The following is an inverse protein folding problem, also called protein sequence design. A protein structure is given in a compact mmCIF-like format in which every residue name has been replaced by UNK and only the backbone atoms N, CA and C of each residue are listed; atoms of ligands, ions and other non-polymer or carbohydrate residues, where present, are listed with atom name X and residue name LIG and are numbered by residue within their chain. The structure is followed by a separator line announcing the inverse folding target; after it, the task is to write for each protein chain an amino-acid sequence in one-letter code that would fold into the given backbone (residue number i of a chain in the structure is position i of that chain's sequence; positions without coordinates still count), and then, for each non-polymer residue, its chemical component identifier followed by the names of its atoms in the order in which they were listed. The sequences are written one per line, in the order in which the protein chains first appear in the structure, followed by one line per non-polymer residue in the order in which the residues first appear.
data_IF_269744505337
#
_entry.id   IF_269744505337
#
_cell.length_a   1.000
_cell.length_b   1.000
_cell.length_c   1.000
_cell.angle_alpha   90.00
_cell.angle_beta   90.00
_cell.angle_gamma   90.00
#
_symmetry.space_group_name_H-M   'P 1'
#
loop_
_entity.id
_entity.type
_entity.pdbx_description
1 polymer ?
#
# COMPACT_ATOMS: atom_id res chain seq x y z
N UNK A 1 -3.84 -16.70 -9.08
CA UNK A 1 -3.63 -15.99 -9.99
C UNK A 1 -3.44 -14.58 -9.72
N UNK A 2 -2.14 -14.83 -8.63
CA UNK A 2 -2.10 -12.92 -8.34
C UNK A 2 -1.13 -12.30 -9.13
N UNK A 3 -0.17 -13.27 -9.46
CA UNK A 3 0.98 -13.17 -10.64
C UNK A 3 0.90 -12.09 -11.72
N UNK A 4 -0.26 -12.85 -12.07
CA UNK A 4 -0.80 -11.72 -13.78
C UNK A 4 -1.47 -10.38 -13.42
N UNK A 5 -2.00 -10.43 -12.30
CA UNK A 5 -2.55 -9.24 -11.68
C UNK A 5 -0.76 -7.88 -11.24
N UNK A 6 -0.49 -8.51 -10.34
CA UNK A 6 1.00 -7.99 -10.35
C UNK A 6 1.72 -7.88 -10.91
N UNK A 7 2.23 -8.23 -12.50
CA UNK A 7 2.03 -8.00 -13.29
C UNK A 7 1.58 -6.57 -14.58
N UNK A 8 0.59 -6.95 -13.93
CA UNK A 8 -0.04 -5.59 -14.84
C UNK A 8 -0.04 -4.74 -14.10
N UNK A 9 -0.37 -4.47 -13.20
CA UNK A 9 -0.08 -3.25 -12.37
C UNK A 9 1.45 -2.96 -12.19
N UNK A 10 2.75 -3.73 -12.31
CA UNK A 10 3.88 -3.52 -12.66
C UNK A 10 4.44 -2.88 -14.15
N UNK A 11 3.12 -3.24 -15.04
CA UNK A 11 3.80 -2.81 -16.16
C UNK A 11 2.75 -1.44 -16.52
N UNK A 12 1.86 -1.22 -15.65
CA UNK A 12 0.67 -0.04 -15.48
C UNK A 12 1.71 0.89 -14.75
N UNK A 13 2.43 0.58 -13.68
CA UNK A 13 3.02 1.52 -12.68
C UNK A 13 4.48 2.24 -14.18
N UNK A 14 5.34 1.75 -14.46
CA UNK A 14 6.18 1.64 -15.96
C UNK A 14 5.54 2.78 -16.27
N UNK A 15 5.11 2.61 -17.24
CA UNK A 15 3.60 3.30 -18.31
C UNK A 15 3.63 4.58 -17.97
N UNK A 16 2.83 4.79 -16.68
CA UNK A 16 2.46 5.79 -15.84
C UNK A 16 3.61 6.96 -15.58
N UNK A 17 4.69 6.06 -15.07
CA UNK A 17 6.04 6.85 -14.54
C UNK A 17 6.44 7.39 -16.01
N UNK A 18 6.46 6.90 -17.44
CA UNK A 18 7.12 7.26 -18.44
C UNK A 18 6.18 8.11 -18.93
N UNK A 19 4.65 8.41 -19.25
CA UNK A 19 4.22 9.49 -19.40
C UNK A 19 3.98 10.59 -18.39
N UNK A 20 4.46 9.85 -17.03
CA UNK A 20 4.19 11.77 -15.84
C UNK A 20 2.96 11.46 -15.24
N UNK A 21 2.39 10.12 -15.40
CA UNK A 21 0.75 10.44 -15.01
C UNK A 21 0.63 10.06 -13.72
N UNK A 22 1.20 11.07 -12.45
CA UNK A 22 1.57 10.62 -10.93
C UNK A 22 -0.14 10.22 -10.63
N UNK A 23 -1.07 10.21 -11.04
CA UNK A 23 -2.63 10.11 -10.37
C UNK A 23 -2.33 8.34 -10.97
N UNK A 24 -2.23 8.02 -11.90
CA UNK A 24 -2.13 6.39 -12.52
C UNK A 24 -1.46 5.38 -11.95
N UNK A 25 -0.18 6.31 -11.58
CA UNK A 25 0.52 5.77 -10.83
C UNK A 25 0.51 5.61 -9.21
N UNK A 26 -0.57 6.45 -8.74
CA UNK A 26 -1.06 6.62 -7.34
C UNK A 26 -1.96 5.53 -7.00
N UNK A 27 -3.41 5.37 -7.76
CA UNK A 27 -4.04 4.42 -8.19
C UNK A 27 -3.50 3.06 -8.46
N UNK A 28 -2.33 2.61 -9.31
CA UNK A 28 -1.64 1.58 -9.31
C UNK A 28 -1.27 1.28 -8.06
N UNK A 29 -0.68 1.99 -7.14
CA UNK A 29 -0.19 1.81 -6.04
C UNK A 29 -1.15 0.98 -4.79
N UNK A 30 -2.10 1.60 -4.83
CA UNK A 30 -3.21 1.29 -4.16
C UNK A 30 -4.10 0.05 -3.86
N UNK A 31 -3.76 -0.15 -5.54
CA UNK A 31 -4.37 -1.46 -5.71
C UNK A 31 -3.47 -2.95 -5.54
N UNK A 32 -2.18 -2.63 -6.14
CA UNK A 32 -0.87 -3.12 -5.18
C UNK A 32 -1.32 -3.29 -3.90
N UNK A 33 -1.79 -2.35 -3.11
CA UNK A 33 -2.05 -2.58 -1.54
C UNK A 33 -2.55 -3.20 -1.24
N UNK A 34 -3.85 -3.25 -2.28
CA UNK A 34 -5.46 -4.16 -1.58
C UNK A 34 -4.80 -5.67 -2.04
N UNK A 35 -4.42 -5.94 -3.17
CA UNK A 35 -3.81 -7.41 -3.79
C UNK A 35 -2.75 -7.78 -3.18
N UNK A 36 -1.97 -7.44 -2.26
CA UNK A 36 -0.94 -7.85 -1.22
C UNK A 36 -1.88 -8.10 0.10
N UNK A 37 -2.59 -7.30 0.19
CA UNK A 37 -3.50 -7.55 1.87
C UNK A 37 -4.19 -8.73 1.46
N UNK A 38 -5.01 -9.05 0.50
CA UNK A 38 -5.78 -10.46 -0.24
C UNK A 38 -4.77 -11.25 0.00
N UNK A 39 -3.35 -11.01 -0.47
CA UNK A 39 -2.31 -12.50 -0.27
C UNK A 39 -1.87 -12.33 1.03
N UNK A 40 -2.75 -11.95 2.33
CA UNK A 40 -1.83 -11.83 3.86
C UNK A 40 -0.52 -11.31 3.78
N UNK A 41 0.19 -10.37 2.69
CA UNK A 41 1.27 -10.13 2.35
C UNK A 41 1.29 -8.75 2.95
N UNK A 42 1.28 -8.39 4.44
CA UNK A 42 0.86 -7.16 5.16
C UNK A 42 2.12 -6.13 4.83
N UNK A 43 3.46 -6.44 5.23
CA UNK A 43 4.38 -5.58 4.73
C UNK A 43 4.37 -4.83 3.34
N UNK A 44 4.22 -5.87 2.27
CA UNK A 44 4.57 -5.41 1.16
C UNK A 44 2.90 -4.24 0.67
N UNK A 45 2.04 -4.56 1.53
CA UNK A 45 0.77 -3.87 1.17
C UNK A 45 0.72 -2.44 1.80
N UNK A 46 1.76 -2.46 3.02
CA UNK A 46 2.15 -1.28 3.83
C UNK A 46 2.67 -0.32 3.33
N UNK A 47 3.48 -0.52 2.29
CA UNK A 47 4.53 -0.20 1.22
C UNK A 47 3.76 0.41 0.28
N UNK A 48 2.98 -0.30 -0.61
CA UNK A 48 1.81 -0.39 -1.62
C UNK A 48 1.44 1.13 -0.87
N UNK A 49 0.56 1.18 0.13
CA UNK A 49 -0.36 2.28 1.10
C UNK A 49 0.65 3.74 0.71
N UNK A 50 1.68 3.65 1.64
CA UNK A 50 2.82 4.63 2.30
C UNK A 50 2.81 5.31 0.34
N UNK A 51 3.56 4.57 -0.29
CA UNK A 51 3.92 4.96 -1.68
C UNK A 51 2.92 6.15 -2.43
N UNK A 52 1.25 5.04 -2.65
CA UNK A 52 -0.18 5.92 -3.21
C UNK A 52 -0.25 7.33 -2.11
N UNK A 53 0.10 7.11 -0.95
CA UNK A 53 -0.49 8.35 0.07
C UNK A 53 0.55 9.14 -0.74
N UNK A 54 1.34 9.12 -0.92
CA UNK A 54 2.76 9.97 -0.76
C UNK A 54 2.18 11.11 -2.15
N UNK A 55 2.19 9.87 -3.26
CA UNK A 55 2.02 10.17 -4.54
C UNK A 55 0.65 11.21 -4.81
N UNK A 56 -0.46 10.57 -3.78
CA UNK A 56 -1.80 11.47 -3.58
C UNK A 56 -1.17 12.94 -3.10
N UNK A 57 -0.39 13.04 -2.33
CA UNK A 57 -0.43 13.96 -1.34
C UNK A 57 0.59 15.08 -2.47
N UNK A 58 1.52 14.80 -3.07
CA UNK A 58 2.05 15.26 -3.97
C UNK A 58 1.01 16.08 -4.87
N UNK A 59 0.36 15.47 -5.21
CA UNK A 59 -0.96 15.93 -6.55
C UNK A 59 -2.18 16.74 -6.06
N UNK A 60 -1.89 16.84 -5.23
CA UNK A 60 -3.21 17.09 -3.75
C UNK A 60 -4.30 16.57 -4.23
N UNK A 61 -4.29 15.09 -4.53
CA UNK A 61 -5.56 14.07 -4.26
C UNK A 61 -5.89 13.95 -3.10
N UNK A 62 -6.01 14.77 -1.69
CA UNK A 62 -6.41 14.45 -0.29
C UNK A 62 -7.50 13.67 0.23
N UNK A 63 -7.94 13.29 -0.65
CA UNK A 63 -9.06 12.52 -0.60
C UNK A 63 -8.64 11.12 -0.61
N UNK A 64 -8.05 10.42 -1.65
CA UNK A 64 -7.67 9.74 -1.91
C UNK A 64 -6.28 9.38 -1.02
N UNK A 65 -5.21 10.35 -0.99
CA UNK A 65 -4.54 10.24 0.22
C UNK A 65 -4.77 9.73 1.38
N UNK A 66 -5.76 10.08 1.74
CA UNK A 66 -6.59 9.62 3.30
C UNK A 66 -6.95 8.32 3.59
N UNK A 67 -7.61 8.10 2.08
CA UNK A 67 -8.08 6.47 1.72
C UNK A 67 -7.02 5.69 2.21
N UNK A 68 -5.81 5.73 1.20
CA UNK A 68 -4.66 5.25 1.28
C UNK A 68 -4.28 4.83 2.67
N UNK A 69 -4.05 5.97 3.45
CA UNK A 69 -3.89 6.61 5.04
C UNK A 69 -4.68 5.25 6.18
N UNK A 70 -5.86 5.39 5.62
CA UNK A 70 -7.09 4.69 6.43
C UNK A 70 -6.59 3.02 6.09
N UNK A 71 -6.20 2.41 4.60
CA UNK A 71 -5.95 1.58 4.52
C UNK A 71 -4.48 0.88 4.96
N UNK A 72 -3.64 1.99 5.19
CA UNK A 72 -2.46 1.63 6.15
C UNK A 72 -2.77 1.66 7.18
N UNK A 73 -3.38 2.15 7.68
CA UNK A 73 -3.87 1.76 9.22
C UNK A 73 -4.59 0.88 9.56
N UNK A 74 -5.49 0.13 8.46
CA UNK A 74 -6.07 -0.91 8.48
C UNK A 74 -4.71 -2.11 8.62
N UNK A 75 -4.25 -2.21 7.71
CA UNK A 75 -2.67 -3.55 7.49
C UNK A 75 -1.81 -3.31 8.69
N UNK A 76 -1.88 -2.49 9.04
CA UNK A 76 -0.85 -2.09 10.71
C UNK A 76 -1.40 -2.26 11.65
N UNK A 77 -2.53 -2.36 12.08
CA UNK A 77 -3.58 -2.46 13.20
C UNK A 77 -4.07 -3.65 13.06
N UNK A 78 -4.20 -4.41 11.85
CA UNK A 78 -4.45 -6.03 11.70
C UNK A 78 -3.36 -6.74 12.81
N UNK A 79 -2.29 -6.18 13.29
CA UNK A 79 -1.06 -6.08 14.15
C UNK A 79 -1.86 -6.34 15.32
N UNK A 80 -2.01 -6.74 16.41
CA UNK A 80 -2.90 -6.98 17.87
C UNK A 80 -1.26 -6.47 18.68
N UNK A 81 -1.02 -5.72 19.55
CA UNK A 81 -0.53 -4.87 20.23
C UNK A 81 1.01 -5.86 20.46
N UNK A 82 2.03 -4.55 20.88
CA UNK A 82 3.43 -5.86 20.73
C UNK A 82 3.31 -6.66 21.82
N UNK A 83 3.05 -7.90 21.33
CA UNK A 83 3.70 -8.89 22.68
C UNK A 83 4.03 -8.17 23.82
N UNK A 84 3.53 -8.34 24.65
CA UNK A 84 4.58 -7.40 26.34
C UNK A 84 5.87 -8.76 26.56
N UNK A 85 6.74 -7.92 26.07
CA UNK A 85 8.19 -8.57 26.47
C UNK A 85 8.19 -8.30 28.26
N UNK A 86 7.12 -9.13 28.75
CA UNK A 86 7.54 -9.34 30.34
C UNK A 86 8.20 -10.08 30.59
N UNK A 87 9.44 -10.42 30.46
CA UNK A 87 10.14 -11.44 30.83
C UNK A 87 10.02 -11.56 32.55
N UNK A 88 9.61 -12.15 33.43
CA UNK A 88 10.19 -13.05 33.97
C UNK A 88 10.20 -14.52 34.09
N UNK A 89 11.14 -14.68 34.26
CA UNK A 89 11.45 -15.84 35.52
C UNK A 89 12.73 -15.65 36.48
N UNK A 90 12.80 -15.42 37.74
CA UNK A 90 12.56 -16.37 38.21
C UNK A 90 12.54 -15.56 40.29
#
# INVERSE_FOLDING_TARGET
MYSEAEESYTRAQELYARIGNDLGRADTLRYLGHLHRQQARKMESAQFYAQARDLYSQIRRLDDAKDASDWLAVVTNQSGPPATMHLAPC
#
